data_IF_372141360040
#
_entry.id   IF_372141360040
#
_cell.length_a   1.000
_cell.length_b   1.000
_cell.length_c   1.000
_cell.angle_alpha   90.00
_cell.angle_beta   90.00
_cell.angle_gamma   90.00
#
_symmetry.space_group_name_H-M   'P 1'
#
loop_
_entity.id
_entity.type
_entity.pdbx_description
1 polymer ?
#
# COMPACT_ATOMS: atom_id res chain seq x y z
N UNK A 1 -66.47 42.49 2.48
CA UNK A 1 -65.88 41.06 2.39
C UNK A 1 -64.66 41.28 1.28
N UNK A 2 -63.11 41.39 1.75
CA UNK A 2 -62.08 41.59 0.86
C UNK A 2 -62.21 40.66 -0.04
N UNK A 3 -61.39 41.02 -1.43
CA UNK A 3 -59.92 40.18 -1.30
C UNK A 3 -59.17 40.72 -3.06
N UNK A 4 -58.22 41.19 -2.52
CA UNK A 4 -57.50 41.89 -3.67
C UNK A 4 -56.03 41.03 -3.89
N UNK A 5 -55.24 41.59 -4.60
CA UNK A 5 -53.77 41.51 -5.17
C UNK A 5 -53.41 40.49 -5.41
N UNK A 6 -53.68 40.68 -6.77
CA UNK A 6 -52.33 40.31 -7.65
C UNK A 6 -51.17 41.00 -7.64
N UNK A 7 -49.90 40.71 -7.56
CA UNK A 7 -48.68 40.74 -7.50
C UNK A 7 -47.38 39.99 -6.81
N UNK A 8 -46.87 38.91 -7.01
CA UNK A 8 -45.83 38.78 -6.51
C UNK A 8 -44.89 37.42 -6.61
N UNK A 9 -45.11 36.88 -7.95
CA UNK A 9 -44.34 35.60 -8.28
C UNK A 9 -43.53 35.49 -9.53
N UNK A 10 -43.19 36.48 -9.73
CA UNK A 10 -41.95 36.28 -10.92
C UNK A 10 -40.46 36.97 -10.42
N UNK A 11 -40.24 37.78 -9.54
CA UNK A 11 -39.19 38.21 -9.47
C UNK A 11 -38.28 37.03 -8.04
N UNK A 12 -39.05 35.65 -7.60
CA UNK A 12 -38.07 35.02 -6.69
C UNK A 12 -37.54 34.33 -7.82
N UNK A 13 -38.00 33.81 -8.91
CA UNK A 13 -36.90 32.27 -9.79
C UNK A 13 -35.69 32.70 -10.40
N UNK A 14 -35.40 33.92 -10.71
CA UNK A 14 -33.80 34.73 -11.06
C UNK A 14 -33.27 34.78 -10.12
N UNK A 15 -33.04 34.23 -9.02
CA UNK A 15 -32.26 34.36 -7.93
C UNK A 15 -31.97 33.19 -7.48
N UNK A 16 -32.29 32.46 -7.63
CA UNK A 16 -32.13 30.58 -7.50
C UNK A 16 -31.06 30.06 -8.49
N UNK A 17 -31.03 30.67 -10.01
CA UNK A 17 -30.51 30.25 -10.83
C UNK A 17 -28.95 30.87 -11.31
N UNK A 18 -28.77 32.10 -10.55
CA UNK A 18 -27.51 32.54 -9.83
C UNK A 18 -26.55 32.05 -9.03
N UNK A 19 -27.13 31.44 -8.08
CA UNK A 19 -26.27 30.49 -6.80
C UNK A 19 -25.83 29.35 -7.33
N UNK A 20 -26.51 28.70 -8.45
CA UNK A 20 -26.03 27.49 -9.03
C UNK A 20 -24.73 27.32 -9.74
N UNK A 21 -24.70 28.12 -10.19
CA UNK A 21 -23.28 28.32 -11.44
C UNK A 21 -21.78 28.51 -10.33
N UNK A 22 -22.02 29.09 -9.44
CA UNK A 22 -20.93 29.61 -8.60
C UNK A 22 -20.34 28.71 -7.57
N UNK A 23 -20.08 27.45 -7.46
CA UNK A 23 -19.07 26.47 -6.48
C UNK A 23 -19.38 25.01 -7.14
N UNK A 24 -19.23 24.54 -7.87
CA UNK A 24 -19.77 23.11 -8.27
C UNK A 24 -17.78 22.85 -8.46
N UNK A 25 -16.79 23.30 -9.06
CA UNK A 25 -15.26 22.98 -8.98
C UNK A 25 -15.14 23.82 -7.87
N UNK A 26 -15.02 24.32 -6.93
CA UNK A 26 -14.58 24.53 -5.89
C UNK A 26 -15.21 23.72 -4.53
N UNK A 27 -16.42 23.59 -4.79
CA UNK A 27 -16.96 21.98 -3.99
C UNK A 27 -16.42 20.80 -4.07
N UNK A 28 -15.91 20.31 -5.49
CA UNK A 28 -14.88 19.21 -6.38
C UNK A 28 -13.76 19.11 -5.45
N UNK A 29 -13.14 20.73 -5.50
CA UNK A 29 -11.75 20.70 -5.22
C UNK A 29 -11.63 20.69 -3.69
N UNK A 30 -12.30 21.28 -3.06
CA UNK A 30 -12.58 21.25 -1.54
C UNK A 30 -12.38 19.62 -0.69
N UNK A 31 -13.49 18.63 -2.05
CA UNK A 31 -13.50 17.27 -1.31
C UNK A 31 -12.24 16.58 -1.52
N UNK A 32 -11.29 16.78 -2.81
CA UNK A 32 -10.40 16.20 -3.10
C UNK A 32 -9.24 16.42 -2.32
N UNK A 33 -8.90 17.45 -1.67
CA UNK A 33 -8.20 17.87 -0.78
C UNK A 33 -8.38 17.41 0.82
N UNK A 34 -9.72 17.62 1.12
CA UNK A 34 -10.05 16.92 2.34
C UNK A 34 -10.14 15.33 2.41
N UNK A 35 -9.60 14.54 1.06
CA UNK A 35 -9.48 13.06 1.03
C UNK A 35 -8.26 12.80 1.05
N UNK A 36 -7.71 13.75 0.21
CA UNK A 36 -5.95 14.01 0.06
C UNK A 36 -5.19 13.73 1.40
N UNK A 37 -5.71 15.28 2.11
CA UNK A 37 -5.03 15.40 4.10
C UNK A 37 -5.22 14.14 4.72
N UNK A 38 -7.05 13.81 4.49
CA UNK A 38 -7.37 12.15 5.31
C UNK A 38 -6.43 11.26 5.27
N UNK A 39 -5.83 11.29 3.26
CA UNK A 39 -5.39 10.01 3.07
C UNK A 39 -3.88 9.94 3.86
N UNK A 40 -3.03 11.36 3.61
CA UNK A 40 -1.85 11.61 4.45
C UNK A 40 -1.81 11.27 5.75
N UNK A 41 -2.77 11.77 6.39
CA UNK A 41 -2.43 12.03 8.11
C UNK A 41 -2.72 10.73 7.96
N UNK A 42 -3.83 9.85 8.09
CA UNK A 42 -3.88 8.08 7.94
C UNK A 42 -2.68 7.21 7.59
N UNK A 43 -2.10 7.94 6.53
CA UNK A 43 -0.74 7.39 6.01
C UNK A 43 0.85 7.46 6.78
N UNK A 44 0.58 8.79 8.07
CA UNK A 44 1.71 9.61 8.87
C UNK A 44 1.44 8.68 9.56
N UNK A 45 0.07 8.69 10.37
CA UNK A 45 -0.19 8.01 11.79
C UNK A 45 0.31 6.43 11.60
N UNK A 46 -0.20 5.86 10.38
CA UNK A 46 0.40 4.08 10.76
C UNK A 46 1.66 3.98 10.13
N UNK A 47 2.38 4.53 9.98
CA UNK A 47 3.73 4.98 9.44
C UNK A 47 4.26 5.09 11.01
N UNK A 48 3.97 5.78 11.79
CA UNK A 48 4.17 5.86 13.27
C UNK A 48 3.99 4.31 13.91
N UNK A 49 3.00 4.01 14.05
CA UNK A 49 2.51 3.30 14.71
C UNK A 49 3.16 1.94 14.63
N UNK A 50 3.32 1.93 12.98
CA UNK A 50 4.36 0.40 12.39
C UNK A 50 5.73 0.59 12.39
N UNK A 51 6.41 1.97 13.13
CA UNK A 51 7.83 2.02 13.22
C UNK A 51 8.68 0.86 13.38
N UNK A 52 8.36 0.82 14.87
CA UNK A 52 8.87 -0.45 15.76
C UNK A 52 9.50 -1.51 14.78
N UNK A 53 8.00 -2.06 14.17
CA UNK A 53 8.79 -3.35 13.49
C UNK A 53 9.31 -3.18 12.28
N UNK A 54 8.98 -2.14 11.48
CA UNK A 54 9.69 -1.52 10.33
C UNK A 54 11.19 -1.37 10.73
N UNK A 55 12.07 -0.72 11.67
CA UNK A 55 13.07 -0.66 12.04
C UNK A 55 13.68 -1.89 12.74
N UNK A 56 13.21 -2.54 13.27
CA UNK A 56 13.24 -4.69 13.79
C UNK A 56 13.14 -5.21 12.25
N UNK A 57 12.73 -4.68 11.61
CA UNK A 57 12.60 -5.79 10.23
C UNK A 57 13.70 -5.61 9.62
N UNK A 58 14.47 -4.18 9.11
CA UNK A 58 15.46 -3.16 8.30
C UNK A 58 16.45 -3.95 9.71
N UNK A 59 16.60 -4.08 10.33
CA UNK A 59 17.93 -4.69 11.08
C UNK A 59 18.48 -5.87 10.92
N UNK A 60 17.13 -6.79 10.94
CA UNK A 60 17.36 -8.33 10.69
C UNK A 60 17.41 -8.43 9.51
N UNK A 61 17.44 -7.84 8.51
CA UNK A 61 17.80 -7.65 7.59
C UNK A 61 18.93 -7.56 6.59
N UNK A 62 19.77 -6.66 7.98
CA UNK A 62 21.19 -6.29 7.76
C UNK A 62 22.13 -7.95 7.62
N UNK A 63 23.23 -7.09 6.95
CA UNK A 63 24.22 -8.20 6.81
C UNK A 63 25.09 -8.51 8.14
N UNK A 64 24.95 -9.84 8.70
CA UNK A 64 25.28 -10.60 10.08
C UNK A 64 24.35 -10.47 11.01
N UNK A 65 22.85 -9.70 10.96
CA UNK A 65 22.14 -9.86 11.90
C UNK A 65 21.03 -10.52 11.45
N UNK A 66 20.73 -12.10 11.54
CA UNK A 66 19.91 -12.84 11.56
C UNK A 66 18.99 -13.14 12.16
N UNK A 67 18.83 -12.59 13.78
CA UNK A 67 18.16 -13.04 14.71
C UNK A 67 17.19 -11.78 15.52
N UNK A 68 16.14 -12.03 15.62
CA UNK A 68 15.68 -10.67 16.52
C UNK A 68 16.04 -10.09 17.85
N UNK A 69 16.45 -11.65 18.62
CA UNK A 69 16.86 -11.65 19.94
C UNK A 69 18.71 -10.63 19.86
N UNK A 70 19.51 -10.69 18.75
CA UNK A 70 20.44 -10.28 19.00
C UNK A 70 19.67 -8.44 18.60
N UNK A 71 19.14 -8.06 17.23
CA UNK A 71 18.90 -6.62 16.96
C UNK A 71 18.64 -5.86 18.33
N UNK A 72 17.50 -7.02 19.34
CA UNK A 72 16.88 -6.28 20.36
C UNK A 72 18.23 -5.87 21.90
N UNK A 73 19.27 -7.02 21.53
CA UNK A 73 20.03 -6.94 22.71
C UNK A 73 21.05 -5.47 22.48
N UNK A 74 21.27 -5.10 20.94
CA UNK A 74 22.02 -4.22 20.61
C UNK A 74 21.34 -2.93 20.77
N UNK A 75 20.11 -3.12 20.31
CA UNK A 75 19.23 -1.82 20.72
C UNK A 75 18.90 -1.25 22.64
N UNK A 76 18.82 -2.49 23.28
CA UNK A 76 19.14 -1.83 24.33
C UNK A 76 20.12 -1.75 25.44
N UNK A 77 21.64 -2.20 24.50
CA UNK A 77 23.19 -2.07 25.02
C UNK A 77 23.32 -0.58 24.56
N UNK A 78 22.98 -0.17 23.44
CA UNK A 78 23.36 0.90 22.77
C UNK A 78 22.39 2.14 23.50
N UNK A 79 20.94 1.89 23.92
CA UNK A 79 20.53 2.38 24.91
C UNK A 79 21.09 2.79 26.62
N UNK A 80 22.02 2.10 26.69
CA UNK A 80 22.67 2.28 28.08
C UNK A 80 23.96 3.36 27.65
N UNK A 81 24.91 3.65 26.94
CA UNK A 81 25.74 4.12 26.41
C UNK A 81 25.72 5.45 25.62
N UNK A 82 24.97 6.36 26.38
CA UNK A 82 24.47 7.80 25.57
C UNK A 82 24.90 8.35 25.05
N UNK A 83 26.64 8.63 24.86
CA UNK A 83 27.74 9.73 24.18
C UNK A 83 28.11 9.03 23.25
N UNK A 84 28.08 8.26 22.57
CA UNK A 84 28.86 7.81 21.87
C UNK A 84 28.56 8.44 19.77
N UNK A 85 27.15 8.43 19.64
CA UNK A 85 27.20 8.43 18.23
C UNK A 85 25.55 9.28 17.77
N UNK A 86 25.32 9.97 18.84
CA UNK A 86 23.65 10.42 18.12
C UNK A 86 22.87 9.64 18.09
N UNK A 87 23.00 8.57 18.70
CA UNK A 87 21.47 8.09 19.30
C UNK A 87 20.80 8.80 19.93
N UNK A 88 19.95 7.85 20.10
CA UNK A 88 18.45 8.06 21.17
C UNK A 88 18.65 8.02 22.54
N UNK A 89 18.69 8.32 23.65
CA UNK A 89 18.86 8.30 25.00
C UNK A 89 18.01 7.01 25.45
N UNK A 90 16.93 6.49 24.79
CA UNK A 90 16.25 5.47 25.53
C UNK A 90 16.09 4.70 24.21
N UNK A 91 15.65 3.34 25.20
CA UNK A 91 15.39 2.10 24.22
C UNK A 91 14.20 2.15 22.83
N UNK A 92 13.03 2.89 23.84
CA UNK A 92 11.85 3.25 23.26
C UNK A 92 12.34 4.30 22.02
N UNK A 93 12.79 5.59 22.03
CA UNK A 93 13.25 6.12 21.36
C UNK A 93 13.91 5.47 20.19
N UNK A 94 14.84 4.74 20.30
CA UNK A 94 15.91 3.97 19.55
C UNK A 94 14.78 3.43 18.44
N UNK A 95 13.38 3.00 18.93
CA UNK A 95 12.33 2.10 17.94
C UNK A 95 11.86 2.82 17.27
N UNK A 96 11.66 4.36 17.49
CA UNK A 96 11.15 5.56 16.42
C UNK A 96 11.84 6.07 15.51
N UNK A 97 13.44 5.60 15.28
CA UNK A 97 14.36 5.92 14.93
C UNK A 97 13.89 5.56 12.54
N UNK A 98 14.27 6.78 12.52
CA UNK A 98 13.62 6.87 11.29
C UNK A 98 11.64 6.96 10.58
N UNK A 99 11.75 7.50 11.71
CA UNK A 99 10.00 7.77 11.91
C UNK A 99 9.60 8.69 10.47
N UNK A 100 10.58 9.75 10.77
CA UNK A 100 10.26 10.99 9.82
C UNK A 100 10.27 10.68 8.06
N UNK A 101 11.73 9.94 7.66
CA UNK A 101 11.74 9.01 6.48
C UNK A 101 10.69 8.63 6.27
N UNK A 102 9.90 8.03 7.37
CA UNK A 102 8.62 6.85 6.89
C UNK A 102 7.54 7.62 6.74
N UNK A 103 7.22 8.44 6.93
CA UNK A 103 6.06 9.19 7.13
C UNK A 103 6.17 10.08 6.34
N UNK A 104 7.49 10.33 5.40
CA UNK A 104 7.59 11.41 4.21
C UNK A 104 7.28 10.35 3.02
N UNK A 105 7.78 9.05 3.25
CA UNK A 105 7.56 8.12 2.12
C UNK A 105 6.34 7.49 2.15
N UNK A 106 5.42 7.35 3.11
CA UNK A 106 3.66 6.73 3.45
C UNK A 106 2.79 8.54 2.77
N UNK A 107 3.37 9.46 3.46
CA UNK A 107 2.30 10.33 3.03
C UNK A 107 2.61 10.80 1.55
N UNK A 108 4.39 11.13 0.98
CA UNK A 108 3.90 11.02 -0.65
C UNK A 108 3.44 10.29 -0.90
N UNK A 109 3.61 8.99 -0.91
CA UNK A 109 3.15 7.24 -1.43
C UNK A 109 1.37 7.61 -1.65
N UNK A 110 1.35 8.07 -0.21
CA UNK A 110 -0.21 7.78 -0.31
C UNK A 110 -0.84 9.43 -1.61
N UNK A 111 -0.41 10.46 -1.67
CA UNK A 111 -0.64 11.29 -2.08
C UNK A 111 -0.51 11.04 -3.57
N UNK A 112 0.82 10.52 -4.13
CA UNK A 112 0.87 9.93 -5.43
C UNK A 112 0.57 8.50 -5.69
N UNK A 113 -0.35 7.69 -4.93
CA UNK A 113 -1.36 6.97 -5.40
C UNK A 113 -2.75 7.73 -5.77
N UNK A 114 -3.01 8.66 -4.95
CA UNK A 114 -4.52 9.37 -5.28
C UNK A 114 -4.34 10.36 -6.34
N UNK A 115 -3.08 11.22 -6.71
CA UNK A 115 -2.74 11.95 -7.80
C UNK A 115 -2.69 11.17 -9.34
N UNK A 116 -1.52 10.22 -9.37
CA UNK A 116 -0.92 8.93 -10.66
C UNK A 116 -2.16 8.40 -10.82
N UNK A 117 -3.25 7.48 -10.05
CA UNK A 117 -3.74 6.61 -10.14
C UNK A 117 -4.86 7.15 -11.88
N UNK A 118 -5.33 8.02 -11.25
CA UNK A 118 -6.27 8.71 -12.35
C UNK A 118 -5.75 8.49 -13.67
N UNK A 119 -4.31 9.83 -13.70
CA UNK A 119 -3.43 10.11 -15.01
C UNK A 119 -3.00 8.50 -15.25
N UNK A 120 -2.49 7.47 -14.87
CA UNK A 120 -1.98 6.06 -15.28
C UNK A 120 -2.87 5.42 -16.02
N UNK A 121 -4.01 5.51 -15.24
CA UNK A 121 -4.93 4.45 -15.96
C UNK A 121 -5.59 5.10 -17.26
N UNK A 122 -5.91 6.74 -17.23
CA UNK A 122 -6.35 7.43 -18.54
C UNK A 122 -5.25 6.87 -19.80
N UNK A 123 -3.74 7.28 -19.08
CA UNK A 123 -2.42 6.85 -20.42
C UNK A 123 -2.91 5.71 -20.82
N UNK A 124 -2.97 4.53 -20.10
CA UNK A 124 -2.94 3.12 -20.31
C UNK A 124 -4.15 2.97 -21.10
N UNK A 125 -5.26 3.31 -20.99
CA UNK A 125 -6.32 3.43 -21.90
C UNK A 125 -6.04 3.71 -23.09
N UNK A 126 -5.18 4.27 -23.79
CA UNK A 126 -4.80 4.76 -25.01
C UNK A 126 -4.10 3.24 -25.67
N UNK A 127 -3.63 2.61 -25.08
CA UNK A 127 -2.58 1.65 -25.34
C UNK A 127 -3.63 0.48 -26.48
N UNK A 128 -3.77 0.55 -28.16
CA UNK A 128 -4.57 -0.28 -28.08
C UNK A 128 -3.87 -1.77 -28.04
N UNK A 129 -3.61 -2.34 -27.28
CA UNK A 129 -3.20 -3.84 -27.04
C UNK A 129 -3.56 -4.43 -25.79
N UNK A 130 -4.16 -3.32 -24.89
CA UNK A 130 -4.28 -3.39 -23.80
C UNK A 130 -5.66 -3.27 -23.66
N UNK A 131 -6.24 -2.52 -24.07
CA UNK A 131 -7.89 -1.71 -24.93
C UNK A 131 -8.18 -3.58 -24.89
N UNK A 132 -9.53 -4.22 -24.18
CA UNK A 132 -9.90 -5.20 -24.70
C UNK A 132 -10.74 -5.41 -25.92
N UNK A 133 -10.34 -5.08 -27.22
CA UNK A 133 -10.83 -4.73 -28.68
C UNK A 133 -10.18 -6.30 -28.90
N UNK A 134 -9.72 -7.04 -28.74
CA UNK A 134 -8.98 -7.94 -29.23
C UNK A 134 -9.97 -9.62 -29.04
N UNK A 135 -10.76 -9.48 -27.97
CA UNK A 135 -11.96 -10.22 -27.66
C UNK A 135 -13.27 -10.57 -28.83
N UNK A 136 -13.28 -9.69 -29.83
CA UNK A 136 -14.61 -9.38 -30.73
C UNK A 136 -14.12 -10.01 -31.95
N UNK A 137 -13.25 -10.77 -32.24
CA UNK A 137 -13.12 -11.63 -33.45
C UNK A 137 -12.38 -13.00 -33.80
N UNK A 138 -13.60 -13.80 -32.85
CA UNK A 138 -14.02 -14.80 -33.15
C UNK A 138 -15.32 -15.43 -31.92
N UNK A 139 -16.54 -15.26 -32.61
CA UNK A 139 -17.01 -16.69 -34.05
C UNK A 139 -18.49 -15.78 -34.26
N UNK A 140 -19.16 -16.54 -35.88
CA UNK A 140 -20.05 -16.02 -36.13
C UNK A 140 -21.12 -16.77 -35.76
N UNK A 141 -22.18 -16.50 -35.17
CA UNK A 141 -23.69 -17.02 -35.54
C UNK A 141 -24.82 -16.42 -35.03
N UNK A 142 -26.08 -16.09 -35.37
CA UNK A 142 -26.98 -15.88 -34.86
C UNK A 142 -28.07 -14.63 -34.13
N UNK A 143 -28.81 -14.09 -35.19
CA UNK A 143 -29.51 -13.16 -34.84
C UNK A 143 -30.68 -13.43 -33.85
N UNK A 144 -31.20 -12.53 -32.48
CA UNK A 144 -31.87 -12.41 -32.04
C UNK A 144 -31.95 -11.17 -31.01
N UNK A 145 -33.28 -10.36 -30.76
CA UNK A 145 -33.85 -9.32 -30.05
C UNK A 145 -33.15 -8.37 -29.28
N UNK A 146 -33.54 -7.22 -29.81
CA UNK A 146 -33.29 -6.13 -28.70
C UNK A 146 -33.32 -5.38 -27.72
N UNK A 147 -32.52 -5.97 -26.72
CA UNK A 147 -33.23 -5.57 -25.12
C UNK A 147 -32.47 -4.56 -24.82
N UNK A 148 -33.02 -3.25 -24.54
CA UNK A 148 -32.62 -2.20 -23.62
C UNK A 148 -32.03 -2.06 -23.14
N UNK A 149 -30.50 -0.65 -23.47
CA UNK A 149 -29.20 -0.55 -22.70
C UNK A 149 -29.84 -0.12 -21.14
N UNK A 150 -29.73 -0.68 -20.00
CA UNK A 150 -29.11 -0.51 -18.76
C UNK A 150 -28.22 0.19 -18.56
N UNK A 151 -27.92 1.34 -17.87
CA UNK A 151 -27.13 2.48 -17.58
C UNK A 151 -26.16 1.98 -16.46
N UNK A 152 -24.96 1.44 -16.92
CA UNK A 152 -23.81 0.87 -15.98
C UNK A 152 -23.53 1.67 -15.58
N UNK A 153 -23.72 2.55 -14.36
CA UNK A 153 -23.05 3.78 -13.63
C UNK A 153 -21.23 3.19 -13.81
N UNK A 154 -20.57 2.27 -14.50
CA UNK A 154 -19.13 2.54 -14.02
C UNK A 154 -18.07 2.65 -15.20
N UNK A 155 -18.30 4.11 -15.55
CA UNK A 155 -17.36 4.89 -16.11
C UNK A 155 -15.74 4.39 -16.19
N UNK A 156 -15.36 3.25 -15.80
CA UNK A 156 -14.04 2.47 -15.49
C UNK A 156 -14.10 1.96 -17.04
N UNK A 157 -13.21 2.28 -17.87
CA UNK A 157 -12.19 1.08 -19.17
C UNK A 157 -12.24 -0.08 -18.61
N UNK A 158 -12.77 -1.19 -19.14
CA UNK A 158 -12.62 -2.61 -18.68
C UNK A 158 -11.19 -2.88 -19.58
N UNK A 159 -10.46 -3.25 -18.51
CA UNK A 159 -8.93 -3.62 -19.54
C UNK A 159 -9.14 -5.44 -19.12
N UNK A 160 -8.72 -6.34 -19.81
CA UNK A 160 -8.63 -7.84 -19.94
C UNK A 160 -7.62 -8.13 -18.03
N UNK A 161 -8.12 -9.34 -17.46
CA UNK A 161 -7.55 -9.20 -16.46
C UNK A 161 -6.16 -9.20 -16.49
N UNK A 162 -5.37 -9.96 -17.47
CA UNK A 162 -3.94 -9.63 -17.72
C UNK A 162 -3.35 -8.50 -18.08
N UNK A 163 -4.21 -7.20 -18.46
CA UNK A 163 -3.95 -5.83 -19.19
C UNK A 163 -4.00 -4.94 -17.92
N UNK A 164 -5.23 -5.48 -16.88
CA UNK A 164 -5.33 -4.65 -15.45
C UNK A 164 -4.42 -5.13 -14.42
N UNK A 165 -3.57 -6.75 -14.79
CA UNK A 165 -2.55 -6.73 -13.64
C UNK A 165 -1.05 -6.14 -14.03
N UNK A 166 -1.21 -5.84 -15.66
CA UNK A 166 0.18 -5.47 -16.03
C UNK A 166 0.74 -3.73 -15.99
N UNK A 167 -1.13 -3.24 -16.04
CA UNK A 167 -0.80 -1.79 -15.77
C UNK A 167 -0.79 -1.47 -14.70
N UNK A 168 -1.41 -2.49 -13.26
CA UNK A 168 -0.85 -2.34 -12.20
C UNK A 168 0.41 -2.23 -11.46
N UNK A 169 1.02 -3.59 -12.29
CA UNK A 169 2.36 -3.63 -11.97
C UNK A 169 3.16 -2.19 -12.57
N UNK A 170 3.30 -1.91 -14.10
CA UNK A 170 3.74 -0.81 -14.41
C UNK A 170 3.51 0.36 -13.31
N UNK A 171 2.22 0.99 -13.01
CA UNK A 171 1.95 2.19 -12.35
C UNK A 171 2.46 2.14 -10.87
N UNK A 172 2.25 0.63 -10.01
CA UNK A 172 3.74 0.50 -8.90
C UNK A 172 5.36 0.70 -8.80
N UNK A 173 5.51 0.03 -9.79
CA UNK A 173 7.64 0.23 -10.59
C UNK A 173 7.68 1.80 -10.74
N UNK A 174 6.85 2.53 -11.45
CA UNK A 174 6.57 3.79 -11.30
C UNK A 174 6.44 5.13 -10.41
N UNK A 175 4.90 4.45 -9.25
CA UNK A 175 4.92 4.93 -8.26
C UNK A 175 6.36 4.79 -7.46
N UNK A 176 7.16 3.42 -7.47
CA UNK A 176 8.31 3.14 -6.70
C UNK A 176 9.52 3.95 -7.00
N UNK A 177 9.36 4.00 -8.18
CA UNK A 177 10.91 4.66 -8.81
C UNK A 177 10.92 6.57 -8.22
N UNK A 178 9.53 6.94 -8.38
CA UNK A 178 9.42 8.39 -7.99
C UNK A 178 10.09 8.00 -6.29
N UNK A 179 9.48 7.41 -5.48
CA UNK A 179 9.83 7.03 -3.90
C UNK A 179 10.70 6.73 -3.56
N UNK A 180 11.74 6.21 -4.50
CA UNK A 180 12.98 5.73 -4.28
C UNK A 180 13.82 6.41 -3.77
N UNK A 181 14.07 7.41 -3.89
CA UNK A 181 15.02 8.54 -2.43
C UNK A 181 14.67 8.21 -0.93
N UNK A 182 13.51 8.22 -1.20
CA UNK A 182 12.50 8.99 0.28
C UNK A 182 12.81 7.01 0.73
N UNK A 183 13.13 6.32 -0.13
CA UNK A 183 12.97 4.65 0.11
C UNK A 183 14.45 4.23 1.11
N UNK A 184 15.69 5.06 0.21
CA UNK A 184 17.04 4.79 0.68
C UNK A 184 17.18 5.45 1.93
N UNK A 185 16.74 6.91 1.89
CA UNK A 185 16.81 7.37 3.12
C UNK A 185 16.55 7.02 4.42
N UNK A 186 15.09 6.01 4.13
CA UNK A 186 14.05 5.29 4.90
C UNK A 186 14.98 4.06 5.90
N UNK A 187 15.44 3.63 4.75
CA UNK A 187 16.49 1.98 5.17
C UNK A 187 17.63 2.51 5.76
N UNK A 188 18.79 3.70 5.26
CA UNK A 188 19.72 3.51 5.77
C UNK A 188 19.65 4.53 6.94
N UNK A 189 18.17 5.31 7.63
CA UNK A 189 17.90 5.89 8.31
C UNK A 189 17.83 4.59 10.15
N UNK A 190 17.28 3.85 9.49
CA UNK A 190 16.66 2.35 10.47
C UNK A 190 17.78 1.34 10.46
N UNK A 191 18.94 1.00 9.75
CA UNK A 191 19.82 0.65 9.98
C UNK A 191 20.88 1.30 11.05
N UNK A 192 21.11 0.25 11.47
CA UNK A 192 22.41 0.16 12.84
C UNK A 192 24.26 1.15 12.17
N UNK A 193 24.02 0.89 10.41
CA UNK A 193 25.46 0.91 9.92
C UNK A 193 25.30 2.34 9.90
N UNK A 194 24.56 3.43 9.75
CA UNK A 194 24.67 5.09 9.62
C UNK A 194 24.26 5.46 10.46
N UNK A 195 24.75 6.55 11.08
CA UNK A 195 24.10 7.55 11.96
C UNK A 195 24.67 9.28 11.46
N UNK A 196 22.67 9.03 11.26
CA UNK A 196 22.77 10.23 10.45
C UNK A 196 22.42 11.18 11.47
N UNK A 197 22.17 12.47 11.45
CA UNK A 197 21.49 13.50 12.56
C UNK A 197 20.39 14.03 11.76
N UNK A 198 20.25 14.41 10.20
CA UNK A 198 18.89 15.01 9.54
C UNK A 198 19.52 14.39 8.66
N UNK A 199 18.21 14.68 8.00
CA UNK A 199 18.01 13.71 6.44
C UNK A 199 18.59 14.87 5.30
N UNK A 200 18.78 16.02 5.25
CA UNK A 200 20.02 16.73 4.62
C UNK A 200 21.53 15.82 4.75
N UNK A 201 21.41 15.37 5.59
CA UNK A 201 22.98 14.99 5.91
C UNK A 201 23.14 13.74 5.56
N UNK A 202 22.32 12.82 5.69
CA UNK A 202 21.69 11.73 4.88
C UNK A 202 21.76 11.57 3.22
N UNK A 203 21.14 12.71 2.77
CA UNK A 203 20.90 13.03 1.63
C UNK A 203 22.24 13.54 0.65
N UNK A 204 23.40 14.66 1.56
CA UNK A 204 24.26 14.74 1.22
C UNK A 204 25.36 13.58 1.33
N UNK A 205 25.49 12.86 2.29
CA UNK A 205 26.30 11.52 2.18
C UNK A 205 25.89 10.90 0.94
N UNK A 206 24.55 10.47 0.72
CA UNK A 206 24.48 9.91 -0.51
C UNK A 206 24.87 10.19 -1.58
N UNK A 207 24.86 11.27 -1.85
CA UNK A 207 25.63 12.19 -3.16
C UNK A 207 26.29 12.30 -3.36
N UNK A 208 27.29 12.39 -1.98
CA UNK A 208 28.94 12.59 -1.92
C UNK A 208 29.30 11.50 -2.60
N UNK A 209 28.65 9.93 -1.81
CA UNK A 209 29.64 8.76 -1.79
C UNK A 209 29.20 8.19 -3.23
N UNK A 210 27.61 8.07 -3.71
CA UNK A 210 27.75 7.53 -4.63
C UNK A 210 26.85 8.35 -5.44
N UNK A 211 26.91 9.18 -5.61
CA UNK A 211 26.34 10.22 -6.84
C UNK A 211 24.64 10.05 -6.80
N UNK A 212 23.94 10.96 -7.74
CA UNK A 212 22.68 10.42 -7.63
C UNK A 212 22.28 8.88 -8.08
N UNK A 213 22.83 8.49 -8.89
CA UNK A 213 22.57 6.91 -8.98
C UNK A 213 22.04 6.16 -7.22
N UNK A 214 23.28 6.27 -6.41
CA UNK A 214 22.89 6.28 -4.99
C UNK A 214 21.56 6.41 -4.43
N UNK A 215 20.64 6.86 -5.07
CA UNK A 215 19.30 7.15 -4.43
C UNK A 215 18.56 5.89 -5.48
N UNK A 216 18.85 5.21 -6.28
CA UNK A 216 17.88 4.13 -6.68
C UNK A 216 19.02 2.94 -7.14
N UNK A 217 19.49 3.02 -6.27
CA UNK A 217 20.24 1.66 -6.26
C UNK A 217 19.04 0.75 -5.52
N UNK A 218 19.04 -0.74 -5.67
CA UNK A 218 17.91 -1.51 -5.33
C UNK A 218 16.88 -1.36 -6.49
N UNK A 219 16.52 -0.58 -7.10
CA UNK A 219 14.94 -0.13 -8.18
C UNK A 219 14.44 -1.84 -8.56
N UNK A 220 15.60 -2.71 -8.90
CA UNK A 220 14.82 -3.69 -9.59
C UNK A 220 14.65 -4.55 -8.50
N UNK A 221 15.47 -4.98 -7.58
CA UNK A 221 14.81 -5.89 -6.39
C UNK A 221 13.12 -5.34 -6.07
N UNK A 222 13.45 -3.98 -5.79
CA UNK A 222 12.40 -3.33 -5.72
C UNK A 222 10.73 -3.26 -6.37
N UNK A 223 11.20 -3.30 -8.06
CA UNK A 223 10.19 -3.51 -8.67
C UNK A 223 10.00 -4.54 -8.55
N UNK A 224 10.83 -6.18 -8.25
CA UNK A 224 10.13 -7.14 -8.61
C UNK A 224 9.92 -7.75 -7.51
N UNK A 225 9.86 -7.32 -6.27
CA UNK A 225 8.91 -7.01 -4.88
C UNK A 225 7.57 -6.79 -5.29
N UNK A 226 7.03 -5.43 -5.74
CA UNK A 226 6.20 -5.06 -5.62
C UNK A 226 5.55 -5.21 -6.95
N UNK A 227 5.97 -5.05 -8.09
CA UNK A 227 4.99 -5.84 -9.43
C UNK A 227 4.15 -7.25 -9.24
N UNK A 228 4.91 -8.24 -8.93
CA UNK A 228 4.15 -9.57 -9.16
C UNK A 228 3.71 -9.40 -7.73
N UNK A 229 3.97 -8.66 -6.52
CA UNK A 229 2.45 -8.80 -5.36
C UNK A 229 1.32 -8.24 -5.46
N UNK A 230 0.90 -7.14 -6.32
CA UNK A 230 -0.25 -6.99 -7.01
C UNK A 230 -1.26 -8.07 -7.47
N UNK A 231 -0.92 -9.22 -8.49
CA UNK A 231 -1.39 -9.99 -8.90
C UNK A 231 -1.42 -11.09 -8.05
N UNK A 232 -0.49 -11.54 -7.74
CA UNK A 232 -0.42 -12.51 -6.71
C UNK A 232 -1.47 -12.44 -5.40
N UNK A 233 -1.03 -11.88 -4.87
CA UNK A 233 -2.05 -10.97 -3.86
C UNK A 233 -3.82 -11.58 -4.07
N UNK A 234 -4.04 -10.84 -5.26
CA UNK A 234 -5.72 -10.93 -5.77
C UNK A 234 -6.24 -12.46 -6.00
N UNK A 235 -4.93 -12.93 -6.81
CA UNK A 235 -5.00 -14.82 -7.25
C UNK A 235 -4.87 -15.33 -5.91
N UNK A 236 -4.37 -15.34 -4.44
CA UNK A 236 -3.90 -15.74 -3.56
C UNK A 236 -5.66 -15.41 -2.66
N UNK A 237 -5.78 -14.13 -2.73
CA UNK A 237 -7.24 -14.13 -2.07
C UNK A 237 -8.20 -14.36 -2.35
N UNK A 238 -8.67 -14.81 -3.49
CA UNK A 238 -9.82 -15.05 -3.94
C UNK A 238 -9.71 -16.79 -4.40
N UNK A 239 -8.75 -17.32 -4.20
CA UNK A 239 -8.25 -18.79 -4.11
C UNK A 239 -8.72 -19.30 -2.31
N UNK A 240 -7.96 -18.65 -1.70
CA UNK A 240 -8.20 -18.69 -0.40
C UNK A 240 -9.59 -18.38 0.35
N UNK A 241 -10.42 -17.43 -0.46
CA UNK A 241 -11.67 -17.12 0.04
C UNK A 241 -12.67 -18.21 -0.47
N UNK A 242 -12.61 -18.74 -2.06
CA UNK A 242 -13.33 -19.41 -2.16
C UNK A 242 -13.15 -21.24 -1.74
N UNK A 243 -11.53 -21.32 -1.35
CA UNK A 243 -11.78 -22.95 -0.58
C UNK A 243 -12.44 -22.66 1.22
N UNK A 244 -12.24 -21.68 1.12
CA UNK A 244 -13.02 -21.00 3.17
C UNK A 244 -14.59 -21.18 2.51
N UNK A 245 -15.19 -20.54 1.73
CA UNK A 245 -16.26 -20.41 1.27
C UNK A 245 -17.02 -22.05 1.51
N UNK A 246 -16.43 -22.89 0.21
CA UNK A 246 -16.44 -24.11 0.22
C UNK A 246 -16.41 -25.26 1.83
N UNK A 247 -15.49 -25.39 2.76
CA UNK A 247 -15.36 -25.73 3.69
C UNK A 247 -16.30 -24.90 5.06
N UNK A 248 -16.54 -23.90 4.57
CA UNK A 248 -17.95 -23.46 5.73
C UNK A 248 -19.00 -23.85 5.15
N UNK A 249 -19.35 -23.97 3.57
CA UNK A 249 -20.52 -24.80 3.81
C UNK A 249 -20.86 -26.07 3.00
N UNK A 250 -19.63 -26.69 3.87
CA UNK A 250 -19.48 -28.75 4.09
C UNK A 250 -19.67 -28.86 5.65
N UNK A 251 -19.95 -28.04 6.49
CA UNK A 251 -19.69 -28.52 7.63
C UNK A 251 -20.73 -28.85 8.48
N UNK A 252 -21.00 -29.61 9.47
CA UNK A 252 -21.87 -30.46 9.68
C UNK A 252 -23.17 -29.46 10.39
N UNK A 253 -23.14 -28.04 10.25
CA UNK A 253 -24.02 -27.20 10.52
C UNK A 253 -25.09 -26.55 9.04
N UNK A 254 -24.59 -27.34 8.14
CA UNK A 254 -25.69 -27.23 6.64
C UNK A 254 -26.87 -27.44 6.52
N UNK A 255 -27.60 -28.10 7.38
CA UNK A 255 -28.72 -28.53 7.88
C UNK A 255 -29.96 -28.13 8.16
N UNK A 256 -29.84 -26.42 8.13
CA UNK A 256 -30.76 -25.61 8.75
C UNK A 256 -30.76 -24.21 8.08
N UNK A 257 -29.80 -23.69 7.34
CA UNK A 257 -30.06 -22.03 6.69
C UNK A 257 -29.10 -21.75 5.89
N UNK A 258 -29.53 -22.49 4.65
CA UNK A 258 -28.80 -22.16 3.52
C UNK A 258 -28.97 -20.62 2.72
N UNK A 259 -29.47 -19.72 3.34
CA UNK A 259 -29.36 -18.51 2.69
C UNK A 259 -29.28 -17.21 3.52
N UNK A 260 -28.45 -17.59 4.56
CA UNK A 260 -28.03 -16.02 5.30
C UNK A 260 -26.64 -16.68 5.83
N UNK A 261 -25.65 -16.58 5.21
CA UNK A 261 -23.98 -16.47 5.68
C UNK A 261 -24.08 -15.06 6.60
N UNK A 262 -24.28 -15.21 8.19
CA UNK A 262 -24.30 -13.92 9.18
C UNK A 262 -22.71 -13.28 8.67
N UNK A 263 -23.51 -11.86 9.20
CA UNK A 263 -22.50 -10.98 8.49
C UNK A 263 -20.69 -11.29 8.99
N UNK A 264 -21.10 -11.86 10.36
CA UNK A 264 -19.88 -11.84 11.13
C UNK A 264 -19.10 -13.44 10.54
N UNK A 265 -19.37 -14.18 9.85
CA UNK A 265 -19.01 -15.05 9.28
C UNK A 265 -18.14 -15.22 7.80
N UNK A 266 -19.58 -13.79 7.06
CA UNK A 266 -18.60 -13.48 5.91
C UNK A 266 -17.34 -12.61 6.20
N UNK A 267 -17.65 -11.70 7.52
CA UNK A 267 -15.90 -10.81 7.97
C UNK A 267 -15.32 -11.69 7.97
N UNK A 268 -15.42 -12.85 8.92
CA UNK A 268 -14.49 -13.82 9.53
C UNK A 268 -13.53 -14.41 8.24
N UNK A 269 -14.27 -15.12 7.03
CA UNK A 269 -13.52 -15.89 5.67
C UNK A 269 -13.07 -14.56 5.10
N UNK A 270 -13.61 -13.35 4.65
CA UNK A 270 -13.23 -12.11 4.22
C UNK A 270 -11.75 -11.93 4.67
N UNK A 271 -11.41 -11.83 6.07
CA UNK A 271 -10.18 -11.40 7.24
C UNK A 271 -9.27 -12.80 7.28
N UNK A 272 -9.63 -13.70 7.38
CA UNK A 272 -8.82 -14.74 7.29
C UNK A 272 -8.22 -14.87 5.61
N UNK A 273 -8.72 -14.82 5.08
CA UNK A 273 -8.51 -15.60 3.33
C UNK A 273 -7.44 -14.21 3.29
N UNK A 274 -7.34 -12.90 3.65
CA UNK A 274 -6.93 -11.41 3.39
C UNK A 274 -5.31 -11.94 4.29
N UNK A 275 -5.47 -12.28 5.65
CA UNK A 275 -4.05 -12.83 6.43
C UNK A 275 -3.19 -13.95 5.76
N UNK A 276 -3.91 -14.93 4.97
CA UNK A 276 -3.51 -16.11 4.76
C UNK A 276 -2.37 -15.76 2.87
N UNK A 277 -3.97 -15.03 2.63
CA UNK A 277 -2.91 -14.97 1.10
C UNK A 277 -1.83 -13.58 1.38
N UNK A 278 -1.90 -12.68 2.18
CA UNK A 278 -1.23 -11.75 2.36
C UNK A 278 0.75 -12.54 2.83
N UNK A 279 0.06 -13.29 4.21
CA UNK A 279 1.12 -14.64 4.41
C UNK A 279 1.76 -15.02 3.07
N UNK A 280 1.34 -16.10 2.27
CA UNK A 280 1.63 -16.70 1.32
C UNK A 280 2.49 -15.58 0.62
N UNK A 281 2.09 -14.54 -0.02
CA UNK A 281 2.85 -13.70 -1.02
C UNK A 281 4.13 -12.99 0.12
N UNK A 282 3.44 -12.87 1.10
CA UNK A 282 5.47 -12.54 2.05
C UNK A 282 6.31 -13.29 1.65
N UNK A 283 5.63 -14.95 2.04
CA UNK A 283 6.91 -16.05 1.91
C UNK A 283 7.35 -16.10 0.31
N UNK A 284 6.63 -15.80 -0.93
CA UNK A 284 7.48 -15.70 -1.60
C UNK A 284 7.56 -14.37 -2.26
N UNK A 285 7.64 -13.30 -1.44
CA UNK A 285 8.24 -11.89 -2.19
C UNK A 285 9.36 -11.65 -0.90
N UNK A 286 9.78 -12.17 -0.06
CA UNK A 286 10.60 -12.43 1.06
C UNK A 286 11.98 -12.37 0.53
N UNK A 287 12.49 -13.34 -0.36
CA UNK A 287 13.75 -13.31 -0.97
C UNK A 287 14.33 -11.75 -1.83
N UNK A 288 13.35 -11.22 -2.20
CA UNK A 288 13.23 -9.86 -3.35
C UNK A 288 13.66 -8.72 -2.14
N UNK A 289 13.10 -8.92 -1.31
CA UNK A 289 12.82 -8.25 0.33
C UNK A 289 13.97 -7.80 0.65
N UNK A 290 14.86 -9.03 0.99
CA UNK A 290 16.02 -9.69 1.33
C UNK A 290 17.23 -8.78 0.72
N UNK A 291 17.39 -9.02 -0.77
CA UNK A 291 17.92 -8.90 -1.56
C UNK A 291 18.29 -7.15 -1.66
N UNK A 292 16.77 -6.49 -1.54
CA UNK A 292 16.46 -5.16 -1.55
C UNK A 292 17.41 -4.73 -0.74
N UNK A 293 17.00 -4.64 0.74
CA UNK A 293 17.68 -4.15 1.70
C UNK A 293 19.08 -4.11 1.44
N UNK A 294 19.40 -5.31 1.25
CA UNK A 294 21.14 -5.26 1.48
C UNK A 294 21.81 -4.23 0.29
N UNK A 295 21.27 -4.31 -1.05
CA UNK A 295 21.54 -3.58 -1.93
C UNK A 295 21.56 -1.81 -1.29
N UNK A 296 20.69 -1.64 -0.59
CA UNK A 296 20.16 -0.59 -0.47
C UNK A 296 20.93 -0.05 0.83
N UNK A 297 21.40 -0.47 1.98
CA UNK A 297 22.26 -0.50 2.77
C UNK A 297 24.05 -0.35 2.65
N UNK A 298 24.36 -1.52 1.48
CA UNK A 298 25.84 -1.08 1.46
C UNK A 298 26.16 -1.58 -0.16
N UNK A 299 25.96 -0.69 -1.02
CA UNK A 299 25.51 -0.62 -2.46
C UNK A 299 27.41 -0.98 -3.30
N UNK A 300 28.22 -0.57 -2.35
CA UNK A 300 29.74 -1.39 -2.55
C UNK A 300 29.87 -2.72 -2.40
N UNK A 301 29.46 -3.34 -1.42
CA UNK A 301 29.66 -4.76 -1.12
C UNK A 301 28.33 -5.62 -2.40
N UNK A 302 27.11 -5.00 -2.11
CA UNK A 302 26.15 -5.44 -3.33
C UNK A 302 25.57 -4.63 -4.13
N UNK A 303 26.16 -4.80 -5.61
CA UNK A 303 26.29 -3.77 -6.30
C UNK A 303 24.56 -4.16 -7.12
N UNK A 304 24.34 -5.59 -7.49
CA UNK A 304 23.20 -6.28 -8.15
C UNK A 304 22.53 -7.06 -7.37
N UNK A 305 21.24 -7.29 -7.91
CA UNK A 305 20.13 -8.45 -7.29
C UNK A 305 20.65 -9.41 -7.35
N UNK A 306 21.58 -10.19 -8.96
CA UNK A 306 21.86 -11.67 -8.96
C UNK A 306 22.83 -12.05 -8.43
N UNK A 307 23.58 -10.82 -8.23
CA UNK A 307 25.33 -10.96 -7.32
C UNK A 307 24.83 -11.36 -5.96
N UNK A 308 23.93 -10.00 -5.74
CA UNK A 308 23.82 -10.20 -4.23
C UNK A 308 22.97 -11.78 -4.11
N UNK A 309 22.59 -12.06 -4.10
CA UNK A 309 20.82 -13.05 -3.96
C UNK A 309 22.25 -14.23 -4.47
N UNK A 310 23.09 -14.59 -5.06
CA UNK A 310 24.40 -15.54 -5.08
C UNK A 310 25.27 -15.43 -3.92
N UNK A 311 25.86 -14.53 -3.56
CA UNK A 311 26.27 -14.17 -2.38
C UNK A 311 25.83 -14.19 -0.88
N UNK A 312 24.64 -13.85 -0.95
CA UNK A 312 23.55 -14.17 0.47
C UNK A 312 23.44 -15.86 0.34
N UNK A 313 23.16 -16.63 -0.27
CA UNK A 313 23.47 -17.93 -0.78
C UNK A 313 24.40 -18.98 -0.10
N UNK A 314 25.75 -18.12 -0.66
CA UNK A 314 27.19 -18.51 -0.57
C UNK A 314 28.08 -18.39 0.58
N UNK A 315 27.59 -17.08 1.17
CA UNK A 315 27.98 -16.58 2.46
C UNK A 315 27.39 -16.94 3.64
N UNK A 316 25.79 -16.66 3.52
CA UNK A 316 25.19 -17.12 4.54
C UNK A 316 23.87 -18.34 4.76
N UNK A 317 24.20 -18.89 3.53
CA UNK A 317 22.90 -19.83 2.97
C UNK A 317 21.64 -19.46 2.78
N UNK A 318 20.72 -20.17 2.10
CA UNK A 318 19.23 -20.16 1.69
C UNK A 318 18.71 -19.25 3.02
N UNK A 319 19.02 -19.58 3.91
CA UNK A 319 17.98 -19.32 5.26
C UNK A 319 17.69 -17.56 5.61
N UNK A 320 18.41 -17.20 4.85
CA UNK A 320 19.25 -15.62 5.29
C UNK A 320 18.17 -14.82 4.24
N UNK A 321 17.41 -15.18 2.83
CA UNK A 321 16.58 -14.87 2.11
C UNK A 321 14.95 -14.38 2.90
N UNK A 322 14.81 -15.40 3.91
CA UNK A 322 13.69 -15.06 4.97
C UNK A 322 13.80 -14.47 5.95
N UNK A 323 15.11 -13.64 6.25
CA UNK A 323 14.98 -12.96 7.39
C UNK A 323 13.88 -11.80 7.53
N UNK A 324 13.73 -11.89 8.11
CA UNK A 324 12.85 -10.65 9.05
C UNK A 324 11.20 -10.62 8.50
N UNK A 325 10.90 -12.31 7.48
CA UNK A 325 9.64 -12.97 7.12
C UNK A 325 8.70 -12.65 8.30
N UNK A 326 8.72 -13.08 9.40
CA UNK A 326 7.77 -12.58 11.00
C UNK A 326 7.76 -11.34 10.95
N UNK A 327 8.33 -10.41 11.23
CA UNK A 327 8.18 -9.19 11.45
C UNK A 327 7.90 -8.41 10.44
N UNK A 328 7.84 -8.65 8.82
CA UNK A 328 7.01 -8.12 7.53
C UNK A 328 5.11 -9.05 7.78
N UNK A 329 5.47 -10.07 8.25
CA UNK A 329 4.03 -10.59 8.46
C UNK A 329 3.18 -10.10 9.34
N UNK A 330 3.94 -9.62 10.39
CA UNK A 330 3.24 -9.17 11.79
C UNK A 330 2.78 -7.86 11.48
N UNK A 331 3.62 -6.66 10.74
CA UNK A 331 3.08 -5.83 10.41
C UNK A 331 2.19 -5.81 9.71
N UNK A 332 2.00 -6.30 8.89
CA UNK A 332 0.45 -6.54 7.64
C UNK A 332 -0.73 -6.98 8.46
N UNK A 333 -0.52 -8.17 9.56
CA UNK A 333 -1.25 -8.32 10.76
C UNK A 333 -1.83 -6.54 11.45
N UNK A 334 -0.76 -6.26 11.99
CA UNK A 334 -1.21 -4.87 12.66
C UNK A 334 -1.53 -3.86 11.70
N UNK A 335 -1.02 -3.40 10.46
CA UNK A 335 -1.97 -2.97 9.40
C UNK A 335 -3.42 -3.27 9.34
N UNK A 336 -3.31 -4.23 9.41
CA UNK A 336 -4.84 -4.96 8.76
C UNK A 336 -5.77 -4.70 10.10
N UNK A 337 -5.46 -4.81 11.08
CA UNK A 337 -6.32 -4.54 12.58
C UNK A 337 -6.38 -3.48 12.53
N UNK A 338 -5.53 -2.29 12.17
CA UNK A 338 -5.70 -0.75 12.54
C UNK A 338 -6.74 -0.25 11.49
N UNK A 339 -6.44 -0.81 10.05
CA UNK A 339 -7.46 -0.55 9.47
C UNK A 339 -9.23 -0.94 9.58
N UNK A 340 -9.51 -2.28 10.33
CA UNK A 340 -10.55 -2.85 10.64
C UNK A 340 -11.20 -2.22 12.32
N UNK A 341 -10.10 -1.78 13.08
CA UNK A 341 -10.98 -0.89 14.33
C UNK A 341 -10.76 0.46 14.06
N UNK A 342 -10.35 1.13 12.68
CA UNK A 342 -11.19 2.61 12.14
C UNK A 342 -12.38 2.18 11.56
N UNK A 343 -12.59 1.11 10.97
CA UNK A 343 -13.83 0.86 10.32
C UNK A 343 -14.96 0.14 10.98
N UNK A 344 -14.47 -0.29 11.88
CA UNK A 344 -15.99 -0.73 13.49
C UNK A 344 -16.25 0.30 14.09
N UNK A 345 -14.97 1.65 14.26
CA UNK A 345 -15.26 3.36 14.59
C UNK A 345 -16.15 3.90 14.25
N UNK A 346 -16.07 3.90 12.32
CA UNK A 346 -16.67 5.09 11.61
C UNK A 346 -17.60 4.29 11.51
N UNK A 347 -18.70 2.97 11.74
CA UNK A 347 -19.55 2.74 11.31
C UNK A 347 -20.50 3.17 13.08
N UNK A 348 -19.85 2.42 14.01
CA UNK A 348 -20.50 2.98 15.64
C UNK A 348 -20.75 4.43 15.38
N UNK A 349 -19.88 5.38 14.79
CA UNK A 349 -20.37 6.99 15.03
C UNK A 349 -21.42 6.85 14.15
N UNK A 350 -21.49 6.79 12.71
CA UNK A 350 -22.53 6.40 11.86
C UNK A 350 -24.18 6.18 12.59
N UNK A 351 -24.14 4.58 12.45
CA UNK A 351 -24.99 4.48 13.99
C UNK A 351 -25.48 5.41 14.91
N UNK A 352 -25.04 5.95 15.44
CA UNK A 352 -24.63 7.09 16.59
C UNK A 352 -25.52 7.85 16.08
N UNK A 353 -25.46 8.75 14.80
CA UNK A 353 -25.89 10.02 14.44
C UNK A 353 -27.17 10.22 13.69
N UNK A 354 -27.64 8.96 13.34
CA UNK A 354 -28.52 8.11 12.42
C UNK A 354 -29.73 7.44 13.54
N UNK A 355 -29.39 7.05 14.75
CA UNK A 355 -30.17 7.29 15.93
C UNK A 355 -30.49 8.10 16.97
#
# INVERSE_FOLDING_TARGET
>A
MADGSRKGAKTSRLRVSRLSSLSLPCLSAHITASHLLAGLGSGVLSAVLLQPIDLLKTRVQQAGHHSLRRVLAELRDASSQPEARGQPRSFVASLYRGTVPSALRTGFGSALYFAGLNAIRSSAATIPVLSGRASSLSSPSSPSSPSSPTPSSSSLVRLSNTGNLLTGAVARAAAGFVLMPLTIIKVRYESSLYAYRSLAAAASDIARADGLRGFFVGFGATALRDAPYAGLYVLLYEQVKRRLNRWAAAGPSASTSASHVSLSAAAGINFSSAVIAAATCSVVSNPFDAVKTRIQLQPARYRNMLQTARRMLAEEGARSMWDGLALRMSRKAMSSALAWTVYEELIRRADRRWS
#
